data_IF_962809350332
#
_entry.id   IF_962809350332
#
_cell.length_a   1.000
_cell.length_b   1.000
_cell.length_c   1.000
_cell.angle_alpha   90.00
_cell.angle_beta   90.00
_cell.angle_gamma   90.00
#
_symmetry.space_group_name_H-M   'P 1'
#
loop_
_entity.id
_entity.type
_entity.pdbx_description
1 polymer ?
#
# COMPACT_ATOMS: atom_id res chain seq x y z
N UNK A 1 -8.82 14.52 -20.16
CA UNK A 1 -9.87 13.33 -19.49
C UNK A 1 -11.05 14.40 -19.36
N UNK A 2 -11.94 14.23 -19.84
CA UNK A 2 -13.38 14.85 -19.06
C UNK A 2 -13.14 14.41 -17.54
N UNK A 3 -14.04 14.64 -16.46
CA UNK A 3 -14.02 13.81 -15.47
C UNK A 3 -13.27 14.72 -14.16
N UNK A 4 -12.59 15.90 -14.33
CA UNK A 4 -11.81 15.90 -13.23
C UNK A 4 -12.85 17.15 -12.44
N UNK A 5 -14.15 17.56 -12.82
CA UNK A 5 -14.83 17.78 -12.13
C UNK A 5 -15.80 16.85 -11.10
N UNK A 6 -15.85 15.66 -11.70
CA UNK A 6 -16.39 14.53 -10.88
C UNK A 6 -15.67 13.97 -10.34
N UNK A 7 -14.59 13.78 -10.43
CA UNK A 7 -13.15 13.52 -9.49
C UNK A 7 -13.17 14.21 -8.23
N UNK A 8 -13.82 15.67 -8.24
CA UNK A 8 -13.09 16.22 -7.17
C UNK A 8 -15.23 16.33 -6.16
N UNK A 9 -15.94 15.87 -6.88
CA UNK A 9 -17.00 15.73 -6.08
C UNK A 9 -16.88 14.47 -5.45
N UNK A 10 -16.45 13.17 -6.23
CA UNK A 10 -16.07 12.08 -5.45
C UNK A 10 -15.48 12.12 -4.48
N UNK A 11 -14.58 12.80 -4.57
CA UNK A 11 -13.32 13.40 -3.42
C UNK A 11 -13.87 13.83 -2.17
N UNK A 12 -14.88 14.75 -2.37
CA UNK A 12 -15.52 15.66 -1.39
C UNK A 12 -16.51 15.11 -0.63
N UNK A 13 -17.17 13.75 -1.32
CA UNK A 13 -17.87 12.64 -0.13
C UNK A 13 -16.80 11.75 0.44
N UNK A 14 -16.27 10.99 -0.52
CA UNK A 14 -15.56 9.90 0.27
C UNK A 14 -14.65 10.37 1.27
N UNK A 15 -13.91 11.41 0.69
CA UNK A 15 -13.06 12.17 1.82
C UNK A 15 -13.47 11.95 3.63
N UNK A 16 -12.64 10.96 4.50
CA UNK A 16 -12.76 10.99 5.67
C UNK A 16 -14.28 9.47 6.11
N UNK A 17 -14.63 8.79 4.93
CA UNK A 17 -15.82 8.34 5.23
C UNK A 17 -15.15 7.23 6.11
N UNK A 18 -15.74 6.32 6.58
CA UNK A 18 -15.81 5.27 6.71
C UNK A 18 -15.85 3.82 6.06
N UNK A 19 -15.06 3.41 5.63
CA UNK A 19 -15.34 2.03 4.37
C UNK A 19 -14.27 0.85 5.13
N UNK A 20 -14.95 -0.56 5.30
CA UNK A 20 -14.66 -1.54 5.66
C UNK A 20 -13.74 -1.40 7.36
N UNK A 21 -14.64 -0.74 8.15
CA UNK A 21 -14.35 -0.38 9.53
C UNK A 21 -13.04 0.32 9.59
N UNK A 22 -12.69 1.21 8.82
CA UNK A 22 -11.94 2.29 8.25
C UNK A 22 -11.90 3.76 8.15
N UNK A 23 -12.01 4.90 8.62
CA UNK A 23 -11.55 5.80 8.15
C UNK A 23 -10.86 5.88 6.53
N UNK A 24 -11.37 6.46 5.65
CA UNK A 24 -10.31 6.58 4.01
C UNK A 24 -10.14 8.00 4.30
N UNK A 25 -8.65 8.00 3.18
CA UNK A 25 -8.39 9.56 2.56
C UNK A 25 -8.39 9.43 1.12
N UNK A 26 -8.94 10.19 0.78
CA UNK A 26 -9.22 10.26 -0.83
C UNK A 26 -8.87 11.83 -1.60
N UNK A 27 -7.22 11.47 -2.18
CA UNK A 27 -7.28 12.83 -3.21
C UNK A 27 -6.84 12.81 -4.56
N UNK A 28 -6.78 13.69 -5.49
CA UNK A 28 -6.60 13.96 -6.33
C UNK A 28 -5.17 13.15 -6.87
N UNK A 29 -5.08 12.06 -7.26
CA UNK A 29 -3.46 11.06 -7.55
C UNK A 29 -2.52 12.38 -8.45
N UNK A 30 -1.76 12.35 -7.63
CA UNK A 30 -0.41 13.20 -7.77
C UNK A 30 0.43 11.78 -8.23
N UNK A 31 1.54 12.40 -9.35
CA UNK A 31 2.26 11.26 -9.95
C UNK A 31 3.37 11.37 -8.97
N UNK A 32 3.74 9.74 -8.68
CA UNK A 32 4.51 9.22 -7.89
C UNK A 32 5.84 9.46 -7.52
N UNK A 33 6.60 10.11 -6.79
CA UNK A 33 7.89 10.00 -6.91
C UNK A 33 8.54 8.44 -6.73
N UNK A 34 9.97 8.42 -7.81
CA UNK A 34 10.30 6.89 -7.50
C UNK A 34 11.19 7.32 -6.17
N UNK A 35 11.11 6.67 -5.23
CA UNK A 35 12.26 6.54 -3.83
C UNK A 35 13.03 5.54 -4.60
N UNK A 36 14.26 6.23 -4.48
CA UNK A 36 15.52 5.39 -4.49
C UNK A 36 15.14 4.13 -3.71
N UNK A 37 15.28 2.77 -4.20
CA UNK A 37 16.04 1.63 -3.46
C UNK A 37 15.61 1.73 -2.01
N UNK A 38 14.56 0.79 -1.58
CA UNK A 38 14.59 0.82 -0.18
C UNK A 38 14.23 -1.08 0.12
N UNK A 39 14.76 -2.14 -0.31
CA UNK A 39 14.57 -3.36 0.69
C UNK A 39 13.81 -4.34 -0.04
N UNK A 40 13.60 -4.82 -0.89
CA UNK A 40 13.47 -6.30 -1.40
C UNK A 40 14.32 -7.29 -1.12
N UNK A 41 14.86 -7.10 0.25
CA UNK A 41 16.15 -7.98 0.75
C UNK A 41 15.78 -9.43 0.67
N UNK A 42 16.23 -9.94 -0.37
CA UNK A 42 16.18 -11.64 0.08
C UNK A 42 15.09 -11.98 0.12
N UNK A 43 14.24 -12.66 -0.90
CA UNK A 43 13.25 -13.77 -1.32
C UNK A 43 14.58 -15.41 -1.30
N UNK A 44 14.94 -16.37 -0.37
CA UNK A 44 15.13 -17.32 -0.41
C UNK A 44 16.11 -17.24 -0.79
N UNK A 45 17.63 -18.15 0.88
CA UNK A 45 18.67 -18.61 0.00
C UNK A 45 19.20 -19.13 1.48
N UNK A 46 18.72 -20.56 1.59
CA UNK A 46 19.30 -21.95 2.25
C UNK A 46 20.50 -21.62 3.13
N UNK A 47 20.29 -22.05 4.22
CA UNK A 47 21.25 -21.94 4.99
C UNK A 47 20.61 -22.69 6.65
N UNK A 48 21.56 -23.78 6.56
CA UNK A 48 21.42 -24.10 8.46
C UNK A 48 20.23 -24.34 9.26
N UNK A 49 19.11 -26.01 9.51
CA UNK A 49 20.52 -26.83 10.08
C UNK A 49 20.79 -27.02 11.06
N UNK A 50 19.95 -27.06 12.13
CA UNK A 50 20.40 -27.53 13.16
C UNK A 50 19.46 -29.14 13.80
N UNK A 51 19.50 -30.05 13.65
CA UNK A 51 19.13 -31.28 14.23
C UNK A 51 18.73 -30.94 15.59
N UNK A 52 17.56 -31.25 16.31
CA UNK A 52 17.66 -32.07 17.97
C UNK A 52 16.40 -32.98 18.05
N UNK A 53 16.63 -34.13 17.31
CA UNK A 53 16.12 -35.49 17.72
C UNK A 53 15.88 -35.00 19.70
N UNK A 54 15.28 -34.97 20.22
CA UNK A 54 14.67 -35.43 21.82
C UNK A 54 13.44 -35.82 22.06
N UNK A 55 13.30 -37.20 22.16
CA UNK A 55 12.38 -38.33 22.65
C UNK A 55 11.36 -37.64 23.34
#
# INVERSE_FOLDING_TARGET
MPDDVQGESAISELNGTDFDGKTINVNVARPRTERSGGGYGSRGGNGGGYNRNRY
#
